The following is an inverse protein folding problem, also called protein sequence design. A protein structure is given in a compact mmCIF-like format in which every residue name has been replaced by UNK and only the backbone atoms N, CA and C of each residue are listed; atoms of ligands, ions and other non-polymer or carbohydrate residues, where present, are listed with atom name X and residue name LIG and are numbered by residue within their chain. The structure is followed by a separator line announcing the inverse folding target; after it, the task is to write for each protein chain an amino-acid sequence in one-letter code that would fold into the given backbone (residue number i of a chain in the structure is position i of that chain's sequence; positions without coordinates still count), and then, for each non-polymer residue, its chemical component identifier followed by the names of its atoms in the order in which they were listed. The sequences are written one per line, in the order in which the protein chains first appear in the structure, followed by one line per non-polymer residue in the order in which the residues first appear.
data_IF_303515187835
#
_entry.id   IF_303515187835
#
_cell.length_a   1.000
_cell.length_b   1.000
_cell.length_c   1.000
_cell.angle_alpha   90.00
_cell.angle_beta   90.00
_cell.angle_gamma   90.00
#
_symmetry.space_group_name_H-M   'P 1'
#
loop_
_entity.id
_entity.type
_entity.pdbx_description
1 polymer ?
#
# COMPACT_ATOMS: atom_id res chain seq x y z
N UNK A 1 -8.52 -32.66 -19.06
CA UNK A 1 -8.55 -33.46 -20.54
C UNK A 1 -9.63 -32.59 -21.80
N UNK A 2 -10.83 -32.26 -21.19
CA UNK A 2 -11.77 -32.11 -21.95
C UNK A 2 -12.41 -30.71 -21.31
N UNK A 3 -12.75 -29.26 -21.84
CA UNK A 3 -12.37 -28.33 -21.73
C UNK A 3 -14.22 -28.04 -22.63
N UNK A 4 -15.06 -28.48 -22.91
CA UNK A 4 -16.22 -28.31 -23.02
C UNK A 4 -17.14 -29.65 -22.96
N UNK A 5 -18.72 -29.17 -22.12
CA UNK A 5 -19.18 -30.21 -21.68
C UNK A 5 -21.11 -30.08 -21.84
N UNK A 6 -21.72 -31.13 -22.14
CA UNK A 6 -23.03 -30.40 -22.69
C UNK A 6 -23.94 -31.23 -22.26
N UNK A 7 -25.25 -30.79 -21.83
CA UNK A 7 -26.35 -31.22 -21.58
C UNK A 7 -25.88 -31.55 -19.86
N UNK A 8 -25.28 -30.73 -18.99
CA UNK A 8 -24.68 -30.95 -18.10
C UNK A 8 -25.51 -30.40 -16.76
N UNK A 9 -26.26 -31.29 -16.09
CA UNK A 9 -27.21 -31.10 -14.64
C UNK A 9 -26.78 -30.29 -13.71
N UNK A 10 -27.73 -29.42 -12.88
CA UNK A 10 -27.28 -28.63 -12.05
C UNK A 10 -26.42 -28.96 -10.88
N UNK A 11 -26.28 -29.77 -10.59
CA UNK A 11 -25.85 -31.06 -9.99
C UNK A 11 -24.26 -30.82 -10.17
N UNK A 12 -24.09 -31.29 -11.31
CA UNK A 12 -22.63 -31.64 -11.87
C UNK A 12 -22.44 -30.77 -12.55
N UNK A 13 -22.68 -29.18 -12.57
CA UNK A 13 -22.21 -28.15 -12.30
C UNK A 13 -21.78 -27.84 -11.44
N UNK A 14 -22.41 -27.88 -10.16
CA UNK A 14 -22.28 -27.67 -9.20
C UNK A 14 -20.40 -28.57 -8.72
N UNK A 15 -20.73 -30.00 -9.16
CA UNK A 15 -19.17 -30.76 -9.13
C UNK A 15 -18.21 -30.45 -9.98
N UNK A 16 -18.23 -30.13 -11.08
CA UNK A 16 -17.36 -29.43 -11.55
C UNK A 16 -16.53 -28.46 -11.07
N UNK A 17 -17.16 -27.51 -10.51
CA UNK A 17 -16.73 -26.04 -9.52
C UNK A 17 -16.05 -26.85 -8.38
N UNK A 18 -16.38 -27.52 -7.68
CA UNK A 18 -15.64 -27.80 -6.59
C UNK A 18 -14.49 -28.74 -7.13
N UNK A 19 -14.76 -29.43 -7.95
CA UNK A 19 -13.54 -30.39 -8.45
C UNK A 19 -12.00 -29.41 -9.21
N UNK A 20 -12.48 -28.18 -9.43
CA UNK A 20 -11.80 -27.36 -10.06
C UNK A 20 -10.90 -26.62 -8.78
N UNK A 21 -11.89 -26.51 -7.44
CA UNK A 21 -11.73 -25.56 -6.20
C UNK A 21 -10.51 -26.55 -5.63
N UNK A 22 -11.24 -27.75 -5.80
CA UNK A 22 -9.97 -29.01 -4.75
C UNK A 22 -8.16 -29.06 -5.48
N UNK A 23 -8.17 -28.82 -6.94
CA UNK A 23 -7.20 -28.75 -7.37
C UNK A 23 -6.26 -27.31 -6.93
N UNK A 24 -6.90 -26.72 -6.06
CA UNK A 24 -6.60 -25.27 -5.91
C UNK A 24 -6.89 -23.79 -6.87
N UNK A 25 -7.66 -24.27 -7.51
CA UNK A 25 -7.94 -23.21 -8.56
C UNK A 25 -9.03 -22.37 -7.86
N UNK A 26 -9.20 -20.46 -7.91
CA UNK A 26 -9.93 -20.05 -7.41
C UNK A 26 -11.12 -19.88 -8.84
N UNK A 27 -12.72 -20.54 -8.66
CA UNK A 27 -13.52 -20.27 -9.35
C UNK A 27 -14.22 -19.30 -9.72
N UNK A 28 -15.05 -18.60 -11.28
CA UNK A 28 -15.41 -18.12 -11.61
C UNK A 28 -16.84 -18.88 -12.21
N UNK A 29 -18.22 -18.63 -12.02
CA UNK A 29 -18.98 -19.62 -12.54
C UNK A 29 -19.95 -18.28 -13.23
N UNK A 30 -20.08 -17.96 -14.40
CA UNK A 30 -21.37 -17.08 -15.27
C UNK A 30 -22.84 -18.06 -15.35
N UNK A 31 -24.02 -17.20 -15.10
CA UNK A 31 -24.46 -18.02 -15.19
C UNK A 31 -26.13 -17.23 -15.01
N UNK A 32 -27.21 -17.53 -16.10
CA UNK A 32 -28.55 -16.86 -16.36
C UNK A 32 -29.44 -17.67 -16.02
N UNK A 33 -29.44 -18.80 -15.49
CA UNK A 33 -30.86 -19.94 -15.66
C UNK A 33 -30.96 -20.04 -14.38
N UNK A 34 -32.15 -20.70 -13.75
CA UNK A 34 -32.49 -21.19 -12.55
C UNK A 34 -31.58 -22.87 -12.34
N UNK A 35 -31.22 -23.05 -13.11
CA UNK A 35 -30.29 -24.41 -12.95
C UNK A 35 -28.82 -24.13 -12.66
N UNK A 36 -28.42 -22.99 -12.86
CA UNK A 36 -26.96 -22.55 -12.52
C UNK A 36 -26.73 -21.91 -11.22
N UNK A 37 -27.97 -21.47 -10.32
CA UNK A 37 -27.97 -21.59 -9.06
C UNK A 37 -27.28 -22.08 -7.85
N UNK A 38 -27.33 -23.49 -8.35
CA UNK A 38 -26.24 -24.53 -7.81
C UNK A 38 -24.82 -24.25 -7.79
N UNK A 39 -24.35 -24.43 -8.70
CA UNK A 39 -22.76 -23.62 -9.61
C UNK A 39 -22.35 -22.61 -8.80
N UNK A 40 -23.27 -21.46 -8.83
CA UNK A 40 -23.05 -20.16 -8.74
C UNK A 40 -23.16 -20.08 -7.45
N UNK A 41 -23.72 -20.25 -6.37
CA UNK A 41 -23.71 -20.71 -4.97
C UNK A 41 -22.18 -21.14 -4.26
N UNK A 42 -21.57 -22.25 -5.08
CA UNK A 42 -20.25 -22.73 -5.08
C UNK A 42 -19.15 -21.75 -5.34
N UNK A 43 -19.52 -21.46 -6.39
CA UNK A 43 -18.39 -20.78 -6.94
C UNK A 43 -17.98 -19.45 -6.05
N UNK A 44 -16.38 -19.26 -6.08
CA UNK A 44 -15.50 -18.24 -5.61
C UNK A 44 -16.01 -16.70 -6.14
N UNK A 45 -16.60 -16.74 -7.51
CA UNK A 45 -17.07 -15.35 -7.94
C UNK A 45 -18.21 -15.76 -8.87
N UNK A 46 -19.60 -15.52 -8.48
CA UNK A 46 -20.59 -16.35 -9.43
C UNK A 46 -21.27 -14.46 -9.72
N UNK A 47 -21.56 -14.54 -11.36
CA UNK A 47 -21.72 -13.56 -12.15
C UNK A 47 -23.07 -13.96 -12.93
N UNK A 48 -24.57 -13.01 -12.67
CA UNK A 48 -25.30 -13.35 -13.22
C UNK A 48 -25.65 -12.19 -14.53
N UNK A 49 -26.39 -12.74 -15.70
CA UNK A 49 -26.77 -11.88 -16.44
C UNK A 49 -28.34 -11.12 -16.13
N UNK A 50 -28.40 -9.80 -16.33
CA UNK A 50 -29.57 -8.77 -15.72
C UNK A 50 -30.69 -9.42 -16.49
N UNK A 51 -30.52 -10.05 -17.59
CA UNK A 51 -32.03 -10.81 -18.26
C UNK A 51 -32.23 -12.22 -17.68
N UNK A 52 -31.56 -12.64 -16.93
CA UNK A 52 -31.24 -13.82 -16.40
C UNK A 52 -32.41 -13.98 -15.03
N UNK A 53 -32.49 -14.89 -14.69
CA UNK A 53 -33.31 -15.68 -13.75
C UNK A 53 -33.08 -15.06 -12.27
N UNK A 54 -34.13 -14.09 -11.76
CA UNK A 54 -33.97 -13.53 -10.36
C UNK A 54 -33.27 -14.18 -8.97
N UNK A 55 -33.49 -15.64 -9.30
CA UNK A 55 -33.01 -16.82 -8.46
C UNK A 55 -31.51 -16.97 -9.01
N UNK A 56 -30.87 -16.80 -9.74
CA UNK A 56 -29.12 -16.18 -10.06
C UNK A 56 -28.41 -14.67 -9.62
N UNK A 57 -29.73 -14.04 -9.84
CA UNK A 57 -29.04 -12.28 -9.75
C UNK A 57 -29.16 -12.61 -8.14
N UNK A 58 -30.08 -13.16 -7.66
CA UNK A 58 -30.42 -12.89 -6.10
C UNK A 58 -29.32 -13.24 -5.11
N UNK A 59 -28.29 -14.32 -5.72
CA UNK A 59 -27.22 -15.14 -5.53
C UNK A 59 -25.99 -15.00 -5.99
N UNK A 60 -25.71 -13.85 -7.11
CA UNK A 60 -24.37 -13.51 -7.54
C UNK A 60 -23.83 -12.56 -7.25
N UNK A 61 -22.26 -12.50 -6.82
CA UNK A 61 -21.94 -11.80 -6.48
C UNK A 61 -21.86 -10.18 -7.39
N UNK A 62 -21.52 -10.85 -8.44
CA UNK A 62 -21.80 -9.60 -10.01
C UNK A 62 -22.90 -9.82 -10.45
N UNK A 63 -23.91 -8.53 -10.70
CA UNK A 63 -25.07 -9.29 -12.32
C UNK A 63 -24.23 -7.80 -13.71
N UNK A 64 -24.11 -8.83 -14.57
CA UNK A 64 -23.94 -7.68 -15.92
C UNK A 64 -25.20 -7.20 -16.66
N UNK A 65 -25.15 -6.13 -15.94
CA UNK A 65 -26.42 -5.20 -16.44
C UNK A 65 -26.57 -5.15 -17.97
N UNK A 66 -25.53 -5.03 -18.51
CA UNK A 66 -25.74 -5.17 -20.36
C UNK A 66 -26.15 -6.54 -20.67
N UNK A 67 -25.88 -7.81 -20.23
CA UNK A 67 -25.64 -9.20 -20.48
C UNK A 67 -24.96 -9.55 -21.11
N UNK A 68 -23.43 -9.14 -21.42
CA UNK A 68 -22.54 -9.08 -22.09
C UNK A 68 -21.58 -9.41 -21.40
N UNK A 69 -21.12 -11.13 -21.80
CA UNK A 69 -20.36 -11.65 -21.13
C UNK A 69 -18.44 -10.45 -21.73
N UNK A 70 -18.45 -9.49 -22.89
CA UNK A 70 -17.73 -9.03 -23.58
C UNK A 70 -17.11 -8.20 -22.44
N UNK A 71 -18.23 -7.72 -21.42
CA UNK A 71 -17.88 -6.41 -20.57
C UNK A 71 -16.75 -7.04 -19.73
N UNK A 72 -16.63 -8.26 -19.39
CA UNK A 72 -15.77 -8.81 -18.02
C UNK A 72 -14.68 -8.37 -18.09
N UNK A 73 -13.52 -8.14 -19.23
CA UNK A 73 -12.42 -8.02 -19.37
C UNK A 73 -12.19 -6.32 -18.81
N UNK A 74 -13.48 -5.58 -18.64
CA UNK A 74 -13.60 -4.00 -18.36
C UNK A 74 -13.25 -4.09 -16.67
N UNK A 75 -14.42 -5.07 -16.44
CA UNK A 75 -14.54 -5.54 -14.96
C UNK A 75 -13.28 -6.12 -13.99
N UNK A 76 -12.89 -6.78 -14.79
CA UNK A 76 -11.66 -7.48 -13.79
C UNK A 76 -10.68 -6.13 -13.81
N UNK A 77 -10.48 -5.53 -15.21
CA UNK A 77 -9.58 -3.90 -14.88
C UNK A 77 -9.63 -3.23 -13.77
N UNK A 78 -11.02 -3.04 -13.60
CA UNK A 78 -11.51 -2.23 -12.72
C UNK A 78 -11.46 -2.60 -11.00
N UNK A 79 -11.51 -3.97 -10.90
CA UNK A 79 -11.07 -4.73 -10.02
C UNK A 79 -9.74 -4.83 -9.99
N UNK A 80 -8.93 -4.82 -10.11
CA UNK A 80 -7.18 -4.37 -10.42
C UNK A 80 -6.71 -3.26 -9.85
N UNK A 81 -7.45 -1.93 -10.79
CA UNK A 81 -7.28 -1.09 -10.03
C UNK A 81 -7.68 -0.64 -8.68
N UNK A 82 -9.17 -0.97 -8.39
CA UNK A 82 -9.47 -0.81 -6.70
C UNK A 82 -9.03 -1.50 -6.10
N UNK A 83 -8.19 -2.92 -6.19
CA UNK A 83 -7.47 -3.70 -5.17
C UNK A 83 -6.08 -2.72 -5.36
N UNK A 84 -5.33 -2.27 -6.20
CA UNK A 84 -4.35 -1.53 -6.09
C UNK A 84 -4.31 -0.52 -5.22
N UNK A 85 -5.06 0.33 -5.54
CA UNK A 85 -5.23 1.69 -5.18
C UNK A 85 -5.30 1.41 -3.58
N UNK A 86 -6.30 0.40 -2.73
CA UNK A 86 -6.81 0.29 -1.85
C UNK A 86 -5.38 -0.61 -1.04
N UNK A 87 -4.58 -1.45 -1.77
CA UNK A 87 -3.15 -1.95 -1.17
C UNK A 87 -2.02 -0.61 -0.86
N UNK A 88 -2.42 0.45 -1.99
CA UNK A 88 -1.12 1.61 -1.88
C UNK A 88 -1.58 2.69 -1.08
N UNK A 89 -2.74 2.57 -0.52
CA UNK A 89 -3.64 3.43 0.57
C UNK A 89 -3.10 3.27 1.87
N UNK A 90 -3.43 2.01 1.86
CA UNK A 90 -2.98 0.91 3.18
C UNK A 90 -1.67 0.60 3.75
N UNK A 91 -0.92 0.82 2.29
CA UNK A 91 0.61 0.45 2.91
C UNK A 91 0.90 2.12 3.29
N UNK A 92 0.53 2.89 2.96
CA UNK A 92 0.81 4.59 3.64
C UNK A 92 -0.32 4.35 5.20
N UNK A 93 -1.08 4.03 5.26
CA UNK A 93 -1.59 4.36 6.55
C UNK A 93 -0.92 3.16 7.78
N UNK A 94 -0.41 2.20 7.00
CA UNK A 94 0.11 1.38 7.83
C UNK A 94 1.70 1.91 8.30
N UNK A 95 2.62 2.22 7.29
CA UNK A 95 3.51 2.90 7.48
C UNK A 95 3.75 4.17 8.89
N UNK A 96 2.55 4.83 8.60
CA UNK A 96 2.29 6.23 10.01
C UNK A 96 1.84 5.46 11.17
N UNK A 97 0.93 4.19 11.14
CA UNK A 97 0.81 3.49 12.37
C UNK A 97 2.07 2.96 12.70
N UNK A 98 2.87 1.98 12.43
CA UNK A 98 3.76 1.22 12.41
C UNK A 98 4.69 2.45 13.02
N UNK A 99 4.97 3.40 12.50
CA UNK A 99 6.17 4.78 12.92
C UNK A 99 5.76 4.89 14.36
N UNK A 100 4.56 5.40 14.52
CA UNK A 100 3.89 6.02 15.86
C UNK A 100 4.00 4.75 16.82
N UNK A 101 3.29 3.73 16.50
CA UNK A 101 3.68 2.70 18.05
C UNK A 101 5.37 1.93 18.28
N UNK A 102 6.03 2.15 16.75
CA UNK A 102 7.58 2.44 16.77
C UNK A 102 8.71 3.17 18.17
N UNK A 103 8.20 4.48 17.40
CA UNK A 103 8.58 5.71 18.34
C UNK A 103 7.92 6.31 19.63
N UNK A 104 6.34 5.51 20.10
CA UNK A 104 5.90 5.86 21.46
C UNK A 104 6.43 4.41 22.15
N UNK A 105 6.93 3.35 21.68
CA UNK A 105 7.42 2.25 22.72
C UNK A 105 9.07 2.96 22.76
N UNK A 106 9.62 3.47 21.80
CA UNK A 106 11.08 3.80 22.14
C UNK A 106 11.28 5.21 22.95
N UNK A 107 10.43 6.01 22.95
CA UNK A 107 10.43 7.25 24.03
C UNK A 107 9.62 6.85 25.20
N UNK A 108 8.78 5.69 25.55
CA UNK A 108 8.41 5.58 26.60
C UNK A 108 9.83 4.18 27.11
N UNK A 109 10.61 3.53 26.32
CA UNK A 109 11.83 2.93 26.90
C UNK A 109 13.00 3.53 27.59
N UNK A 110 12.92 5.01 26.71
CA UNK A 110 14.24 5.80 27.44
C UNK A 110 13.54 7.17 27.85
N UNK A 111 12.84 6.87 28.46
CA UNK A 111 12.27 8.00 29.20
C UNK A 111 12.13 9.27 28.62
N UNK A 112 11.83 9.25 27.27
CA UNK A 112 11.67 10.52 26.36
C UNK A 112 10.38 11.07 26.09
N UNK A 113 10.41 12.70 26.14
CA UNK A 113 9.50 13.21 25.49
C UNK A 113 8.91 12.65 24.55
N UNK A 114 7.68 13.00 23.74
CA UNK A 114 7.18 12.03 22.59
C UNK A 114 7.40 13.68 21.46
N UNK A 115 7.88 13.85 20.35
CA UNK A 115 9.31 14.96 19.47
C UNK A 115 7.76 15.51 19.29
N UNK A 116 7.02 15.19 18.78
CA UNK A 116 5.45 15.78 18.03
C UNK A 116 4.82 16.48 18.54
N UNK A 117 4.04 17.39 18.36
CA UNK A 117 2.96 18.16 18.53
C UNK A 117 1.68 17.60 17.37
N UNK A 118 0.59 17.50 17.93
CA UNK A 118 -0.59 16.88 17.09
C UNK A 118 -0.85 17.65 15.82
N UNK A 119 -0.28 19.08 15.78
CA UNK A 119 -0.79 20.27 14.44
C UNK A 119 0.43 19.70 13.55
N UNK A 120 1.08 19.22 14.04
CA UNK A 120 2.95 18.91 13.34
C UNK A 120 2.54 17.75 12.47
N UNK A 121 2.20 16.49 13.18
CA UNK A 121 1.37 15.13 12.57
C UNK A 121 0.33 15.41 11.84
N UNK A 122 -0.16 16.18 11.99
CA UNK A 122 -1.71 16.42 11.32
C UNK A 122 -1.43 17.24 9.52
N UNK A 123 -0.20 18.20 9.39
CA UNK A 123 0.73 18.76 8.43
C UNK A 123 0.91 17.60 7.95
N UNK A 124 1.93 16.50 8.53
CA UNK A 124 2.50 15.81 7.64
C UNK A 124 1.73 14.53 7.38
N UNK A 125 0.71 14.22 7.90
CA UNK A 125 -0.63 13.50 7.23
C UNK A 125 -1.38 13.85 6.20
N UNK A 126 -1.68 14.95 5.92
CA UNK A 126 -2.62 15.43 4.97
C UNK A 126 -1.83 15.48 3.90
N UNK A 127 -0.33 16.43 3.76
CA UNK A 127 0.74 16.59 2.76
C UNK A 127 1.28 14.69 2.37
N UNK A 128 1.99 13.93 3.51
CA UNK A 128 2.68 12.73 2.63
C UNK A 128 2.05 11.61 2.43
N UNK A 129 0.37 11.53 3.24
CA UNK A 129 -0.29 10.75 3.51
C UNK A 129 -1.91 10.79 2.25
N UNK A 130 -2.52 11.36 3.43
CA UNK A 130 -3.89 11.82 2.92
C UNK A 130 -4.48 12.13 1.55
N UNK A 131 -3.52 13.04 1.34
CA UNK A 131 -4.03 14.15 -0.09
C UNK A 131 -3.43 13.23 -1.18
N UNK A 132 -1.95 13.10 -1.21
CA UNK A 132 -1.20 11.87 -2.00
C UNK A 132 -2.13 10.86 -2.69
N UNK A 133 -2.13 10.10 -1.62
CA UNK A 133 -2.53 8.93 -1.44
C UNK A 133 -4.01 8.97 -2.39
N UNK A 134 -5.28 10.08 -2.01
CA UNK A 134 -6.53 10.20 -2.94
C UNK A 134 -6.35 10.76 -4.02
N UNK A 135 -5.32 11.83 -4.19
CA UNK A 135 -5.03 11.94 -5.92
C UNK A 135 -4.75 10.59 -6.37
N UNK A 136 -3.58 9.78 -6.13
CA UNK A 136 -2.96 8.47 -6.72
C UNK A 136 -3.97 8.00 -7.04
N UNK A 137 -5.13 7.94 -5.89
CA UNK A 137 -6.02 6.34 -6.27
C UNK A 137 -6.72 6.84 -7.40
N UNK A 138 -6.86 7.63 -8.06
CA UNK A 138 -7.65 8.20 -9.26
C UNK A 138 -6.94 7.61 -10.63
N UNK A 139 -5.32 7.56 -10.35
CA UNK A 139 -4.79 6.99 -11.47
C UNK A 139 -5.52 5.68 -12.15
N UNK A 140 -4.92 5.03 -13.19
CA UNK A 140 -5.50 3.50 -13.68
C UNK A 140 -4.20 2.87 -13.66
N UNK A 141 -4.33 2.14 -12.86
CA UNK A 141 -3.57 1.24 -12.02
C UNK A 141 -3.91 -0.25 -12.57
N UNK A 142 -3.78 -0.91 -13.60
CA UNK A 142 -4.60 -2.55 -13.57
C UNK A 142 -3.12 -3.38 -13.91
N UNK A 143 -2.12 -3.28 -13.23
CA UNK A 143 -0.81 -3.96 -13.08
C UNK A 143 -1.82 -5.24 -12.25
N UNK A 144 -1.03 -6.44 -12.20
CA UNK A 144 -1.05 -7.72 -11.36
C UNK A 144 -0.66 -7.35 -9.94
N UNK A 145 -1.33 -7.85 -8.91
CA UNK A 145 -1.23 -6.63 -7.81
C UNK A 145 0.37 -7.89 -7.16
N UNK A 146 0.98 -7.39 -5.87
CA UNK A 146 1.83 -8.30 -5.42
C UNK A 146 1.00 -8.36 -4.06
N UNK A 147 1.08 -9.53 -3.24
CA UNK A 147 0.44 -9.23 -2.00
C UNK A 147 0.83 -8.60 -0.50
N UNK A 148 1.94 -8.01 -1.28
CA UNK A 148 2.69 -7.54 0.57
C UNK A 148 2.61 -6.24 1.05
N UNK A 149 1.72 -5.47 1.36
CA UNK A 149 1.46 -4.15 2.30
C UNK A 149 2.51 -4.34 3.28
N UNK A 150 2.29 -5.35 4.22
CA UNK A 150 3.75 -5.21 5.26
C UNK A 150 5.07 -5.29 4.79
N UNK A 151 5.32 -5.50 3.81
CA UNK A 151 7.38 -5.59 3.00
C UNK A 151 6.91 -3.99 2.85
N UNK A 152 6.15 -3.69 2.24
CA UNK A 152 6.60 -1.82 2.04
C UNK A 152 6.32 -1.19 3.14
N UNK A 153 5.66 -1.51 3.78
CA UNK A 153 5.80 -0.43 4.91
C UNK A 153 6.34 -0.85 6.23
N UNK A 154 6.98 -2.10 6.89
CA UNK A 154 8.23 -1.64 7.70
C UNK A 154 9.00 -1.07 7.54
N UNK A 155 10.02 -1.18 6.27
CA UNK A 155 11.33 -0.33 6.06
C UNK A 155 11.06 0.75 6.36
N UNK A 156 10.10 1.18 5.38
CA UNK A 156 9.88 3.02 5.70
C UNK A 156 9.64 3.31 6.86
N UNK A 157 8.77 2.31 7.82
CA UNK A 157 8.65 2.88 9.52
C UNK A 157 9.74 2.84 10.00
N UNK A 158 10.24 1.65 10.29
CA UNK A 158 11.56 1.27 10.38
C UNK A 158 12.82 2.61 10.91
N UNK A 159 13.22 3.06 9.04
CA UNK A 159 13.56 3.92 8.79
C UNK A 159 13.50 5.30 9.32
N UNK A 160 12.14 6.03 9.15
CA UNK A 160 11.83 6.81 9.59
C UNK A 160 11.90 6.88 11.19
N UNK A 161 11.36 5.95 11.80
CA UNK A 161 11.83 5.82 13.32
C UNK A 161 12.81 6.08 14.17
N UNK A 162 14.12 5.09 13.15
CA UNK A 162 15.46 5.57 13.37
C UNK A 162 15.99 6.61 13.11
N UNK A 163 15.58 7.55 12.00
CA UNK A 163 16.25 8.84 11.79
C UNK A 163 15.57 10.04 13.17
N UNK A 164 14.61 9.75 13.30
CA UNK A 164 13.53 10.52 14.17
C UNK A 164 14.33 10.10 15.69
N UNK A 165 14.75 9.12 16.05
CA UNK A 165 15.11 8.47 17.35
C UNK A 165 17.05 9.15 17.22
N UNK A 166 17.45 9.26 16.57
CA UNK A 166 18.92 9.68 16.39
C UNK A 166 18.70 11.42 16.25
N UNK A 167 17.96 12.21 15.96
CA UNK A 167 17.55 13.72 15.88
C UNK A 167 17.28 13.54 17.31
N UNK A 168 16.95 12.79 18.09
CA UNK A 168 16.75 13.20 19.63
C UNK A 168 17.16 12.81 20.31
N UNK A 169 18.24 11.80 20.65
CA UNK A 169 19.52 11.76 20.71
C UNK A 169 20.74 12.53 20.96
N UNK A 170 20.80 13.36 19.43
CA UNK A 170 21.72 14.34 19.39
C UNK A 170 20.93 15.80 20.29
N UNK A 171 19.66 15.83 19.59
CA UNK A 171 19.03 17.25 20.61
C UNK A 171 18.84 17.08 21.69
N UNK A 172 18.80 16.05 22.79
CA UNK A 172 18.85 15.95 24.07
C UNK A 172 20.12 15.67 24.42
N UNK A 173 21.44 15.17 24.22
CA UNK A 173 22.77 15.42 24.67
C UNK A 173 23.52 16.46 24.13
N UNK A 174 23.00 17.50 23.01
CA UNK A 174 24.28 18.08 22.83
C UNK A 174 23.58 19.69 22.51
N UNK A 175 21.94 19.95 22.22
CA UNK A 175 21.16 21.38 22.14
C UNK A 175 20.49 21.73 23.16
N UNK A 176 19.95 20.09 23.74
CA UNK A 176 19.39 20.87 25.17
C UNK A 176 17.70 21.45 24.69
N UNK A 177 17.05 21.39 23.32
CA UNK A 177 16.45 22.66 23.10
C UNK A 177 14.77 21.62 22.37
N UNK A 178 13.95 21.79 22.77
CA UNK A 178 12.31 21.65 22.48
C UNK A 178 11.88 22.27 20.89
N UNK A 179 12.15 23.19 20.78
CA UNK A 179 12.07 23.61 19.45
C UNK A 179 12.51 22.91 18.18
N UNK A 180 13.99 22.69 18.73
CA UNK A 180 14.74 22.79 17.95
C UNK A 180 14.88 21.18 17.19
N UNK A 181 14.36 20.36 18.09
CA UNK A 181 13.70 18.76 18.48
C UNK A 181 13.13 18.93 17.66
N UNK A 182 11.77 19.12 17.89
CA UNK A 182 10.24 19.65 17.30
C UNK A 182 10.84 19.66 15.60
N UNK A 183 11.11 20.61 15.31
CA UNK A 183 11.91 21.52 13.83
C UNK A 183 12.17 20.25 13.07
N UNK A 184 13.67 19.82 13.56
CA UNK A 184 14.37 18.85 12.79
C UNK A 184 13.87 17.44 12.69
N UNK A 185 13.34 17.05 13.68
CA UNK A 185 11.97 15.66 13.75
C UNK A 185 10.82 15.94 12.43
N UNK A 186 10.14 17.28 12.58
CA UNK A 186 9.05 17.27 11.60
C UNK A 186 9.71 17.18 9.75
N UNK A 187 10.87 17.72 9.58
CA UNK A 187 11.38 18.18 8.64
C UNK A 187 11.90 16.43 7.44
N UNK A 188 12.88 16.28 9.41
CA UNK A 188 13.12 14.30 8.45
C UNK A 188 11.54 13.80 8.22
N UNK A 189 10.73 13.64 9.11
CA UNK A 189 9.48 12.98 9.53
C UNK A 189 9.34 13.21 7.89
N UNK A 190 8.64 14.14 7.45
CA UNK A 190 8.10 14.98 6.44
C UNK A 190 8.46 14.58 5.15
N UNK A 191 9.83 14.62 4.98
CA UNK A 191 10.76 13.93 3.88
C UNK A 191 10.82 12.19 4.00
N UNK A 192 10.94 11.81 4.99
CA UNK A 192 11.18 10.24 4.84
C UNK A 192 10.02 9.43 4.69
N UNK A 193 8.95 10.40 4.72
CA UNK A 193 7.50 9.87 4.21
C UNK A 193 7.06 10.28 2.34
N UNK A 194 7.76 11.17 1.97
CA UNK A 194 7.64 11.67 0.87
C UNK A 194 8.10 10.59 0.00
N UNK A 195 9.79 9.89 0.84
CA UNK A 195 10.64 8.74 0.01
C UNK A 195 9.48 7.52 0.51
N UNK A 196 8.98 7.02 1.41
CA UNK A 196 8.38 6.30 1.45
C UNK A 196 7.15 6.33 0.52
N UNK A 197 6.60 7.16 0.01
CA UNK A 197 5.24 7.51 -1.06
C UNK A 197 6.05 7.15 -2.01
N UNK A 198 7.46 7.60 -2.76
CA UNK A 198 8.03 7.12 -4.12
C UNK A 198 8.28 5.70 -3.85
N UNK A 199 8.74 4.98 -3.07
CA UNK A 199 8.92 3.60 -3.09
C UNK A 199 7.48 2.51 -3.05
N UNK A 200 6.78 3.07 -2.40
CA UNK A 200 5.86 2.59 -2.49
C UNK A 200 4.99 2.98 -4.14
N UNK A 201 4.95 3.61 -4.10
CA UNK A 201 3.85 4.34 -5.32
C UNK A 201 4.98 3.88 -6.73
N UNK A 202 6.34 3.00 -6.73
CA UNK A 202 6.96 2.57 -7.83
C UNK A 202 6.24 1.90 -8.56
N UNK A 203 6.44 1.46 -9.98
CA UNK A 203 7.53 3.03 -11.13
C UNK A 203 7.09 3.96 -11.36
N UNK A 204 7.77 4.85 -11.29
CA UNK A 204 7.39 6.21 -10.95
C UNK A 204 6.79 6.75 -12.72
N UNK A 205 5.87 6.95 -13.07
CA UNK A 205 5.10 7.96 -13.96
C UNK A 205 4.88 9.48 -13.89
N UNK A 206 5.14 10.15 -14.64
CA UNK A 206 5.27 11.91 -14.94
C UNK A 206 3.47 12.01 -13.62
N UNK A 207 2.64 11.08 -13.99
CA UNK A 207 1.69 11.87 -13.26
C UNK A 207 1.88 11.95 -11.81
N UNK A 208 2.81 10.36 -11.43
CA UNK A 208 2.91 10.01 -10.00
C UNK A 208 4.14 11.13 -9.24
N UNK A 209 4.94 10.95 -10.32
CA UNK A 209 6.37 12.40 -10.14
C UNK A 209 5.58 13.54 -9.72
N UNK A 210 4.86 14.58 -10.22
CA UNK A 210 4.46 15.16 -10.37
C UNK A 210 3.94 15.52 -9.04
N UNK A 211 2.34 14.55 -8.49
CA UNK A 211 1.92 14.33 -7.39
C UNK A 211 2.92 14.78 -6.11
N UNK A 212 3.87 14.06 -6.19
CA UNK A 212 4.78 13.83 -4.97
C UNK A 212 5.66 14.49 -4.98
N UNK A 213 5.67 15.20 -5.93
CA UNK A 213 7.29 16.78 -5.92
C UNK A 213 6.13 17.66 -5.38
N UNK A 214 5.49 17.73 -5.98
CA UNK A 214 3.93 19.13 -5.45
C UNK A 214 4.07 19.27 -4.73
N UNK A 215 3.32 17.69 -3.31
CA UNK A 215 3.31 17.64 -2.21
C UNK A 215 4.26 17.82 -1.37
N UNK A 216 5.49 17.72 -1.75
CA UNK A 216 6.70 18.00 -0.94
C UNK A 216 7.31 19.23 -0.83
N UNK A 217 6.94 19.92 -1.94
CA UNK A 217 7.08 21.19 -2.01
C UNK A 217 5.91 21.90 -1.02
N UNK A 218 4.73 21.41 -1.37
CA UNK A 218 3.89 22.05 -0.48
C UNK A 218 3.68 21.97 0.72
N UNK A 219 4.87 21.01 1.18
CA UNK A 219 4.51 20.38 2.67
C UNK A 219 6.01 21.10 3.36
N UNK A 220 7.06 21.95 2.30
CA UNK A 220 7.81 22.42 3.05
C UNK A 220 7.47 24.05 2.91
N UNK A 221 7.13 24.24 1.81
CA UNK A 221 6.17 25.64 1.92
C UNK A 221 5.05 25.91 3.24
N UNK A 222 4.60 24.88 3.30
CA UNK A 222 3.37 25.49 4.60
C UNK A 222 4.95 25.18 6.15
N UNK A 223 5.45 24.29 6.31
CA UNK A 223 6.19 24.95 7.14
C UNK A 223 7.16 25.93 7.14
N UNK A 224 7.44 26.51 6.61
CA UNK A 224 7.48 28.01 6.57
C UNK A 224 6.80 28.80 6.67
N UNK A 225 5.84 28.83 6.11
CA UNK A 225 4.45 29.92 6.38
C UNK A 225 3.96 29.63 7.55
N UNK A 226 3.87 28.27 8.20
CA UNK A 226 2.94 28.17 9.10
C UNK A 226 4.04 28.25 10.66
N UNK A 227 5.37 28.35 10.09
CA UNK A 227 6.42 27.99 11.17
C UNK A 227 6.13 28.57 13.03
N UNK A 228 5.56 29.35 12.84
CA UNK A 228 4.70 29.79 14.72
C UNK A 228 3.86 28.87 14.56
N UNK A 229 2.94 29.02 13.90
CA UNK A 229 1.42 27.75 14.34
C UNK A 229 1.83 26.36 14.34
N UNK A 230 3.12 25.63 13.65
CA UNK A 230 3.85 24.85 13.96
C UNK A 230 4.72 24.32 15.69
N UNK A 231 4.65 25.68 16.34
CA UNK A 231 5.71 25.65 16.68
C UNK A 231 7.26 25.41 16.49
N UNK A 232 7.67 25.88 15.37
CA UNK A 232 9.43 25.21 14.91
C UNK A 232 9.60 26.60 15.03
N UNK A 233 10.96 26.08 15.48
CA UNK A 233 11.86 27.25 16.27
C UNK A 233 13.23 26.93 14.67
N UNK A 234 14.81 27.86 15.36
CA UNK A 234 15.33 27.59 14.11
C UNK A 234 16.37 26.92 14.31
N UNK A 235 17.21 26.43 13.08
CA UNK A 235 18.07 25.42 13.44
C UNK A 235 19.70 25.39 13.52
N UNK A 236 20.28 25.05 14.65
CA UNK A 236 21.47 25.60 13.92
C UNK A 236 22.67 24.75 12.93
N UNK A 237 23.32 25.26 12.55
CA UNK A 237 24.24 24.85 11.50
C UNK A 237 24.75 22.80 11.65
N UNK A 238 24.72 22.77 12.91
CA UNK A 238 25.11 21.00 13.61
C UNK A 238 23.80 20.57 13.11
N UNK A 239 22.73 21.09 13.87
CA UNK A 239 21.26 20.15 13.47
C UNK A 239 21.12 20.20 11.95
N UNK A 240 21.60 21.44 11.09
CA UNK A 240 20.89 21.31 9.61
C UNK A 240 21.88 20.26 9.14
N UNK A 241 23.62 20.08 9.00
CA UNK A 241 23.97 18.95 8.53
C UNK A 241 23.09 17.89 8.99
N UNK A 242 22.75 17.18 10.35
CA UNK A 242 22.15 16.00 10.82
C UNK A 242 21.31 15.83 9.88
N UNK A 243 19.93 16.47 9.67
CA UNK A 243 18.95 16.87 8.98
C UNK A 243 19.19 16.62 7.42
N UNK A 244 19.89 17.04 7.03
CA UNK A 244 20.57 16.54 5.36
C UNK A 244 21.10 15.60 5.27
N UNK A 245 21.87 15.15 6.08
CA UNK A 245 22.50 13.74 6.44
C UNK A 245 20.97 12.51 6.10
N UNK A 246 20.66 12.45 7.28
CA UNK A 246 19.20 11.78 7.22
C UNK A 246 18.31 11.75 6.18
N UNK A 247 18.23 13.08 6.11
CA UNK A 247 16.95 13.14 4.34
C UNK A 247 17.92 12.83 2.85
N UNK A 248 18.86 12.74 3.02
CA UNK A 248 19.78 11.66 2.11
C UNK A 248 19.52 9.86 2.32
N UNK A 249 19.89 9.73 3.42
CA UNK A 249 20.63 8.19 3.28
C UNK A 249 19.54 8.02 3.76
N UNK A 250 18.05 8.43 4.25
CA UNK A 250 16.93 7.50 4.50
C UNK A 250 16.40 6.98 3.62
N UNK A 251 15.96 7.66 2.19
CA UNK A 251 15.20 7.12 0.94
C UNK A 251 16.28 5.75 0.64
N UNK A 252 17.49 6.05 0.55
CA UNK A 252 18.10 4.85 0.02
C UNK A 252 18.21 3.78 0.96
N UNK A 253 17.76 3.99 2.60
CA UNK A 253 17.80 2.95 3.53
C UNK A 253 16.77 1.92 3.27
N UNK A 254 15.51 2.65 3.15
CA UNK A 254 14.37 2.31 3.18
C UNK A 254 14.49 1.13 1.58
N UNK A 255 14.84 1.67 0.54
CA UNK A 255 14.74 1.06 -0.47
C UNK A 255 15.66 -0.54 -0.46
N UNK A 256 16.89 -0.01 0.20
CA UNK A 256 17.62 -1.62 0.48
C UNK A 256 17.08 -2.20 1.49
N UNK A 257 16.35 -2.37 2.49
CA UNK A 257 15.78 -3.04 3.42
C UNK A 257 14.07 -3.44 2.69
N UNK A 258 13.79 -3.17 1.81
CA UNK A 258 12.53 -3.32 1.12
C UNK A 258 12.85 -4.47 -0.04
N UNK A 259 14.12 -3.99 -0.36
CA UNK A 259 14.46 -5.09 -1.65
C UNK A 259 15.29 -6.50 -0.76
N UNK A 260 15.81 -5.80 0.33
CA UNK A 260 16.22 -7.43 1.05
C UNK A 260 15.08 -8.32 1.65
N UNK A 261 14.23 -7.53 2.41
CA UNK A 261 12.55 -8.32 2.71
C UNK A 261 12.30 -9.16 1.06
N UNK A 262 12.03 -8.64 0.34
CA UNK A 262 11.53 -8.95 -1.06
C UNK A 262 11.71 -10.50 -0.92
N UNK A 263 13.62 -10.20 -0.92
CA UNK A 263 14.33 -11.41 -1.04
C UNK A 263 14.34 -12.16 -0.46
N UNK A 264 13.97 -12.30 1.16
CA UNK A 264 13.79 -13.21 1.88
C UNK A 264 12.48 -13.34 1.74
N UNK A 265 11.03 -13.06 1.53
CA UNK A 265 10.12 -13.54 1.19
C UNK A 265 10.02 -14.41 -0.16
N UNK A 266 10.70 -13.83 -1.50
CA UNK A 266 11.18 -14.96 -2.41
C UNK A 266 11.27 -16.21 -2.01
N UNK A 267 12.49 -16.48 -1.49
CA UNK A 267 12.85 -17.47 -1.19
C UNK A 267 12.15 -18.24 0.06
N UNK A 268 11.65 -17.53 0.84
CA UNK A 268 10.07 -18.59 1.35
C UNK A 268 8.94 -19.45 0.50
N UNK A 269 8.88 -18.40 -0.35
CA UNK A 269 7.56 -18.60 -0.92
C UNK A 269 8.17 -20.30 -2.32
N UNK A 270 9.71 -20.01 -2.41
CA UNK A 270 10.06 -21.20 -3.13
C UNK A 270 10.63 -22.38 -2.13
N UNK A 271 10.64 -22.51 -1.00
CA UNK A 271 10.71 -23.51 -0.32
C UNK A 271 9.25 -24.08 -0.43
N UNK A 272 8.79 -23.51 -0.29
CA UNK A 272 6.59 -24.29 -0.28
C UNK A 272 6.37 -24.56 -1.89
N UNK A 273 6.47 -24.19 -2.39
CA UNK A 273 6.25 -24.28 -4.13
C UNK A 273 7.76 -23.86 -5.12
N UNK A 274 8.30 -24.98 -5.34
CA UNK A 274 9.35 -24.81 -6.31
C UNK A 274 9.17 -24.42 -8.11
N UNK A 275 10.08 -23.53 -8.61
CA UNK A 275 9.32 -22.98 -9.54
C UNK A 275 8.73 -21.25 -9.39
N UNK A 276 7.94 -21.44 -8.50
CA UNK A 276 7.67 -19.85 -8.47
C UNK A 276 8.70 -18.55 -7.95
N UNK A 277 9.68 -19.16 -7.19
CA UNK A 277 10.78 -18.06 -7.59
C UNK A 277 11.45 -17.73 -8.49
N UNK A 278 11.49 -18.59 -9.95
CA UNK A 278 12.01 -18.19 -10.88
C UNK A 278 11.15 -17.28 -11.44
N UNK A 279 9.75 -17.54 -11.77
CA UNK A 279 8.50 -16.66 -11.95
C UNK A 279 8.16 -15.17 -11.24
N UNK A 280 8.64 -15.25 -9.90
CA UNK A 280 8.47 -14.36 -9.02
C UNK A 280 10.19 -13.12 -9.25
N UNK A 281 11.48 -13.59 -9.96
CA UNK A 281 12.51 -13.02 -10.14
C UNK A 281 12.02 -12.41 -11.81
N UNK A 282 11.59 -12.94 -12.63
CA UNK A 282 11.57 -12.64 -13.83
C UNK A 282 10.57 -11.58 -13.84
N UNK A 283 9.52 -11.68 -12.59
CA UNK A 283 8.64 -10.23 -12.96
C UNK A 283 9.70 -9.11 -11.99
N UNK A 284 10.62 -8.96 -11.48
CA UNK A 284 11.52 -8.04 -10.61
C UNK A 284 12.09 -7.38 -11.84
N UNK A 285 12.46 -8.12 -12.92
CA UNK A 285 13.47 -7.64 -13.90
C UNK A 285 12.87 -7.40 -14.62
N UNK A 286 11.69 -7.29 -15.47
CA UNK A 286 11.21 -6.36 -16.40
C UNK A 286 10.29 -5.53 -15.34
#
# INVERSE_FOLDING_TARGET
EYSVFGRVTPQQKKAMVQALQSQGHTVAMTGDGVNDVLALKEADCSIAMAQGSDAAKNIANVVLLDSNFASMPHIVNQGRRVVNNIRTAASMFLIKTMFSVMLSLLTIFFGNTYPFEPIQMSLISACAVGIPTFLLAQENNYEKFLRHVFINAFPAALTITSCVFAVMLVCQNVYHSTEMLNTACVLVTGWNYMAALKTVYAPLNTYRKTIIYGMQFIFFAAAVIFQKLLSLGSLDFGMIILVFILMTFAPVLIDVITVWLKGIYARSLDKENPGKFTAFIDKLRK
#
